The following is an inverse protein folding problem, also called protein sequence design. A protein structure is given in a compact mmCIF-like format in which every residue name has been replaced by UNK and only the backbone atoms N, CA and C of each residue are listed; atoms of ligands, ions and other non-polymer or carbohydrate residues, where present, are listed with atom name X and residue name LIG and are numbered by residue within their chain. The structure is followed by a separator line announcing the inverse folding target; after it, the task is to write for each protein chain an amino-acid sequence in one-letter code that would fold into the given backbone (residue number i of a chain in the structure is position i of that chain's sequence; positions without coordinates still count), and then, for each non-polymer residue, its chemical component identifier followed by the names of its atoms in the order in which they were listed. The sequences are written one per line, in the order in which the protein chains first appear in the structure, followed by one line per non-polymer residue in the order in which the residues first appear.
data_IF_602459092211
#
_entry.id   IF_602459092211
#
_cell.length_a   1.000
_cell.length_b   1.000
_cell.length_c   1.000
_cell.angle_alpha   90.00
_cell.angle_beta   90.00
_cell.angle_gamma   90.00
#
_symmetry.space_group_name_H-M   'P 1'
#
loop_
_entity.id
_entity.type
_entity.pdbx_description
1 polymer ?
#
# COMPACT_ATOMS: atom_id res chain seq x y z
N UNK A 1 13.94 -19.85 -3.50
CA UNK A 1 13.16 -19.47 -4.40
C UNK A 1 12.24 -18.22 -3.42
N UNK A 2 12.11 -17.34 -4.28
CA UNK A 2 11.62 -16.59 -4.06
C UNK A 2 10.24 -16.01 -3.85
N UNK A 3 9.52 -15.18 -3.46
CA UNK A 3 8.07 -14.62 -3.72
C UNK A 3 7.88 -14.53 -5.03
N UNK A 4 8.41 -14.04 -5.55
CA UNK A 4 7.93 -13.85 -7.16
C UNK A 4 8.07 -15.50 -7.78
N UNK A 5 9.44 -16.05 -7.82
CA UNK A 5 9.13 -17.21 -8.40
C UNK A 5 7.76 -18.37 -8.15
N UNK A 6 7.92 -18.27 -6.58
CA UNK A 6 6.11 -18.48 -6.45
C UNK A 6 5.13 -18.58 -7.11
N UNK A 7 4.92 -17.15 -7.20
CA UNK A 7 3.88 -16.07 -8.01
C UNK A 7 3.67 -16.91 -9.18
N UNK A 8 5.26 -16.70 -10.01
CA UNK A 8 5.23 -17.37 -11.33
C UNK A 8 4.65 -18.66 -11.68
N UNK A 9 5.30 -19.53 -10.78
CA UNK A 9 4.68 -20.74 -10.74
C UNK A 9 3.64 -21.15 -10.68
N UNK A 10 2.37 -20.31 -9.87
CA UNK A 10 1.26 -20.19 -9.80
C UNK A 10 0.66 -19.95 -10.86
N UNK A 11 1.03 -18.95 -11.75
CA UNK A 11 0.60 -18.23 -12.83
C UNK A 11 0.33 -19.24 -13.63
N UNK A 12 1.67 -19.81 -14.38
CA UNK A 12 2.19 -20.31 -15.42
C UNK A 12 1.25 -21.86 -15.13
N UNK A 13 0.52 -22.24 -13.53
CA UNK A 13 -0.29 -23.49 -13.96
C UNK A 13 -2.06 -23.10 -14.28
N UNK A 14 -2.30 -21.50 -13.45
CA UNK A 14 -3.47 -21.17 -13.94
C UNK A 14 -3.77 -20.84 -15.40
N UNK A 15 -3.06 -20.78 -15.98
CA UNK A 15 -2.90 -19.86 -17.46
C UNK A 15 -3.59 -20.91 -18.40
N UNK A 16 -3.30 -22.56 -17.87
CA UNK A 16 -3.44 -23.71 -18.47
C UNK A 16 -5.06 -23.98 -18.56
N UNK A 17 -5.98 -23.51 -17.38
CA UNK A 17 -7.37 -23.41 -17.18
C UNK A 17 -8.12 -22.33 -18.50
N UNK A 18 -9.00 -22.45 -18.59
CA UNK A 18 -9.48 -21.87 -19.34
C UNK A 18 -10.36 -20.28 -18.87
N UNK A 19 -9.85 -19.19 -19.83
CA UNK A 19 -10.29 -18.30 -18.88
C UNK A 19 -11.78 -17.63 -18.51
N UNK A 20 -13.00 -18.60 -19.07
CA UNK A 20 -14.49 -17.85 -18.62
C UNK A 20 -14.61 -16.66 -18.57
N UNK A 21 -15.23 -15.69 -17.27
CA UNK A 21 -15.69 -14.18 -17.43
C UNK A 21 -14.05 -13.72 -16.86
N UNK A 22 -13.15 -14.07 -16.98
CA UNK A 22 -11.89 -13.82 -16.50
C UNK A 22 -10.96 -12.75 -17.19
N UNK A 23 -10.95 -11.17 -17.27
CA UNK A 23 -10.51 -10.35 -18.12
C UNK A 23 -9.05 -10.57 -17.74
N UNK A 24 -8.53 -10.56 -16.18
CA UNK A 24 -7.08 -10.18 -15.69
C UNK A 24 -7.08 -11.16 -14.82
N UNK A 25 -6.28 -11.58 -14.73
CA UNK A 25 -5.71 -12.60 -13.68
C UNK A 25 -4.59 -12.24 -13.03
N UNK A 26 -3.81 -13.44 -12.36
CA UNK A 26 -2.54 -12.97 -11.80
C UNK A 26 -1.86 -12.07 -12.18
N UNK A 27 -0.99 -11.03 -11.65
CA UNK A 27 -0.53 -10.25 -12.36
C UNK A 27 -0.58 -8.72 -12.36
N UNK A 28 -1.43 -8.52 -11.79
CA UNK A 28 -2.32 -6.66 -11.42
C UNK A 28 -2.55 -6.40 -10.14
N UNK A 29 -2.88 -5.66 -9.85
CA UNK A 29 -3.35 -5.36 -7.96
C UNK A 29 -4.47 -5.59 -8.20
N UNK A 30 -5.43 -6.26 -8.62
CA UNK A 30 -6.70 -7.06 -8.52
C UNK A 30 -6.85 -7.79 -9.60
N UNK A 31 -7.07 -8.79 -9.81
CA UNK A 31 -8.19 -9.50 -10.44
C UNK A 31 -9.42 -9.56 -10.94
N UNK A 32 -9.65 -8.78 -12.41
CA UNK A 32 -10.57 -8.54 -13.01
C UNK A 32 -11.56 -9.47 -13.56
N UNK A 33 -12.68 -9.26 -13.66
CA UNK A 33 -13.82 -10.35 -13.46
C UNK A 33 -14.88 -9.90 -13.97
N UNK A 34 -15.27 -9.91 -15.26
CA UNK A 34 -16.79 -9.85 -15.93
C UNK A 34 -18.10 -9.47 -14.94
N UNK A 35 -18.61 -8.48 -14.77
CA UNK A 35 -19.70 -8.37 -13.74
C UNK A 35 -21.14 -8.40 -14.58
N UNK A 36 -20.94 -7.62 -15.98
CA UNK A 36 -21.96 -7.70 -16.48
C UNK A 36 -21.42 -6.78 -18.41
N UNK A 37 -22.94 -6.29 -19.20
CA UNK A 37 -22.02 -5.91 -20.26
C UNK A 37 -20.94 -4.62 -19.86
N UNK A 38 -21.02 -4.16 -19.27
CA UNK A 38 -20.37 -2.36 -18.91
C UNK A 38 -19.29 -2.50 -17.75
N UNK A 39 -19.75 -3.20 -16.85
CA UNK A 39 -18.63 -3.03 -15.36
C UNK A 39 -17.75 -4.62 -15.16
N UNK A 40 -17.37 -4.85 -14.57
CA UNK A 40 -16.66 -5.83 -14.10
C UNK A 40 -15.79 -5.48 -12.36
N UNK A 41 -15.91 -6.69 -11.67
CA UNK A 41 -15.69 -7.00 -10.17
C UNK A 41 -14.01 -6.60 -10.14
N UNK A 42 -13.68 -6.13 -9.40
CA UNK A 42 -12.26 -5.97 -9.09
C UNK A 42 -11.52 -6.92 -7.91
N UNK A 43 -11.17 -7.50 -8.01
CA UNK A 43 -10.77 -8.67 -6.63
C UNK A 43 -9.83 -8.68 -6.31
N UNK A 44 -9.43 -8.31 -4.62
CA UNK A 44 -7.87 -8.68 -3.97
C UNK A 44 -7.94 -8.95 -2.95
N UNK A 45 -6.97 -9.59 -2.58
CA UNK A 45 -6.84 -10.31 -1.04
C UNK A 45 -5.62 -9.91 -0.23
N UNK A 46 -5.27 -9.30 0.77
CA UNK A 46 -4.21 -9.12 1.34
C UNK A 46 -4.30 -10.00 2.92
N UNK A 47 -3.47 -10.24 3.31
CA UNK A 47 -2.99 -11.06 4.74
C UNK A 47 -1.91 -10.01 5.33
N UNK A 48 -2.14 -9.75 7.16
CA UNK A 48 -1.46 -8.79 7.99
C UNK A 48 -1.32 -10.22 8.84
N UNK A 49 -0.12 -10.14 8.76
CA UNK A 49 0.35 -11.52 9.87
C UNK A 49 1.15 -10.49 11.01
N UNK A 50 0.78 -11.13 12.27
CA UNK A 50 1.76 -10.54 13.30
C UNK A 50 3.46 -10.86 13.58
N UNK A 51 3.85 -10.36 13.79
CA UNK A 51 5.74 -10.28 13.91
C UNK A 51 6.06 -9.88 12.26
N UNK A 52 5.45 -10.21 11.49
CA UNK A 52 5.65 -9.58 9.86
C UNK A 52 5.08 -8.06 9.22
N UNK A 53 4.23 -7.87 9.43
CA UNK A 53 3.46 -6.66 8.78
C UNK A 53 3.15 -5.88 10.06
N UNK A 54 2.84 -6.41 11.02
CA UNK A 54 2.27 -5.20 12.43
C UNK A 54 2.53 -6.15 13.90
N UNK A 55 2.78 -5.39 14.70
CA UNK A 55 3.42 -6.23 16.40
C UNK A 55 1.96 -5.39 17.08
N UNK A 56 1.75 -6.72 18.09
CA UNK A 56 0.25 -5.90 18.89
C UNK A 56 0.77 -5.43 20.35
N UNK A 57 2.09 -5.22 19.87
CA UNK A 57 3.09 -4.55 21.38
C UNK A 57 2.39 -2.85 21.05
N UNK A 58 2.42 -2.74 19.91
CA UNK A 58 2.60 -0.92 19.71
C UNK A 58 1.92 -0.57 18.60
N UNK A 59 0.82 -1.78 17.74
CA UNK A 59 -0.10 -1.30 16.50
C UNK A 59 -1.49 -1.12 17.51
N UNK A 60 -1.97 -0.22 17.62
CA UNK A 60 -3.38 -0.05 18.38
C UNK A 60 -4.75 -1.21 17.32
N UNK A 61 -5.53 -1.80 18.13
CA UNK A 61 -6.09 -2.98 17.51
C UNK A 61 -7.17 -2.03 16.31
N UNK A 62 -7.74 -1.05 16.59
CA UNK A 62 -8.59 -0.34 16.13
C UNK A 62 -7.59 0.61 14.68
N UNK A 63 -6.65 0.99 14.95
CA UNK A 63 -5.60 1.45 14.08
C UNK A 63 -5.40 0.04 12.75
N UNK A 64 -4.94 -1.20 13.06
CA UNK A 64 -4.84 -2.60 12.87
C UNK A 64 -5.66 -3.01 11.64
N UNK A 65 -7.13 -2.51 12.65
CA UNK A 65 -8.53 -3.27 11.73
C UNK A 65 -8.58 -2.19 10.46
N UNK A 66 -8.01 -0.57 10.96
CA UNK A 66 -8.47 0.41 9.55
C UNK A 66 -7.58 -0.04 8.31
N UNK A 67 -6.12 -0.20 8.70
CA UNK A 67 -5.01 -0.94 8.01
C UNK A 67 -5.50 -1.83 7.02
N UNK A 68 -6.13 -3.29 7.73
CA UNK A 68 -6.14 -4.73 7.28
C UNK A 68 -7.46 -4.02 6.28
N UNK A 69 -8.48 -3.05 6.26
CA UNK A 69 -9.01 -2.73 4.79
C UNK A 69 -8.32 -1.67 4.00
N UNK A 70 -7.81 -0.69 4.84
CA UNK A 70 -6.86 -0.14 3.79
C UNK A 70 -6.27 -0.59 2.84
N UNK A 71 -5.30 -1.52 2.77
CA UNK A 71 -4.37 -1.97 2.05
C UNK A 71 -5.30 -2.58 0.56
N UNK A 72 -5.95 -3.53 1.09
CA UNK A 72 -6.97 -4.15 -0.05
C UNK A 72 -7.60 -2.87 -1.23
N UNK A 73 -7.98 -1.77 -0.34
CA UNK A 73 -8.94 -0.49 -0.96
C UNK A 73 -7.79 0.18 -1.87
N UNK A 74 -6.71 0.09 -1.67
CA UNK A 74 -5.38 0.86 -2.47
C UNK A 74 -5.10 -0.08 -3.63
N UNK A 75 -5.37 -1.79 -3.54
CA UNK A 75 -5.49 -2.33 -5.27
C UNK A 75 -6.58 -1.58 -5.75
N UNK A 76 -7.75 -1.38 -5.39
CA UNK A 76 -8.98 -0.78 -5.67
C UNK A 76 -9.00 0.17 -6.70
N UNK A 77 -8.13 1.35 -5.81
CA UNK A 77 -7.91 2.25 -5.99
C UNK A 77 -6.86 2.67 -7.21
N UNK A 78 -6.17 2.04 -7.15
CA UNK A 78 -4.95 1.44 -8.27
C UNK A 78 -5.49 1.35 -9.57
N UNK A 79 -6.60 0.74 -9.93
CA UNK A 79 -6.96 0.26 -10.85
C UNK A 79 -8.11 0.80 -11.22
N UNK A 80 -8.38 2.33 -10.22
CA UNK A 80 -9.85 3.05 -10.77
C UNK A 80 -10.88 2.76 -10.28
N UNK A 81 -10.83 1.57 -9.81
CA UNK A 81 -12.42 1.24 -9.06
C UNK A 81 -12.77 1.48 -7.64
N UNK A 82 -13.54 1.55 -7.17
CA UNK A 82 -14.54 1.57 -5.79
C UNK A 82 -14.64 0.58 -4.98
N UNK A 83 -14.12 0.40 -4.00
CA UNK A 83 -14.73 -0.84 -3.01
C UNK A 83 -16.31 -0.99 -2.99
N UNK A 84 -16.24 -2.08 -2.72
CA UNK A 84 -18.18 -2.92 -2.50
C UNK A 84 -18.65 -3.42 -1.53
N UNK A 85 -17.90 -5.07 -1.39
CA UNK A 85 -17.91 -6.05 -0.23
C UNK A 85 -16.25 -6.28 -0.11
N UNK A 86 -16.56 -6.41 1.55
CA UNK A 86 -15.70 -7.18 2.07
C UNK A 86 -15.50 -8.96 2.97
N UNK A 87 -14.82 -9.34 2.53
CA UNK A 87 -14.87 -10.94 3.48
C UNK A 87 -13.57 -10.63 4.39
N UNK A 88 -13.99 -11.22 5.81
CA UNK A 88 -12.52 -11.19 6.99
C UNK A 88 -12.02 -12.54 7.40
N UNK A 89 -10.63 -12.89 6.84
CA UNK A 89 -11.31 -14.33 7.65
C UNK A 89 -9.75 -13.86 8.92
N UNK A 90 -10.05 -14.06 10.02
CA UNK A 90 -9.50 -13.78 11.19
C UNK A 90 -8.77 -15.05 12.20
N UNK A 91 -7.82 -15.11 12.31
CA UNK A 91 -6.90 -16.13 13.33
C UNK A 91 -6.24 -15.37 14.24
N UNK A 92 -7.12 -15.67 15.53
CA UNK A 92 -6.70 -14.94 16.82
C UNK A 92 -6.28 -16.42 18.14
N UNK A 93 -5.38 -15.88 18.64
CA UNK A 93 -4.66 -16.77 19.45
C UNK A 93 -6.15 -17.53 20.27
N UNK A 94 -5.71 -18.30 21.28
CA UNK A 94 -6.61 -19.03 22.06
C UNK A 94 -7.16 -18.15 23.50
N UNK A 95 -5.53 -17.13 23.96
CA UNK A 95 -6.25 -16.37 25.17
C UNK A 95 -6.24 -14.78 24.44
N UNK A 96 -6.80 -14.57 23.07
CA UNK A 96 -6.94 -13.04 22.83
C UNK A 96 -7.46 -12.40 24.10
N UNK A 97 -7.66 -11.48 24.11
CA UNK A 97 -8.23 -10.36 24.56
C UNK A 97 -9.50 -9.98 23.93
N UNK A 98 -10.89 -9.79 24.94
CA UNK A 98 -11.92 -9.67 23.61
C UNK A 98 -12.12 -8.29 23.57
N UNK A 99 -11.48 -7.45 24.54
CA UNK A 99 -11.37 -6.05 24.15
C UNK A 99 -11.21 -5.33 23.52
N UNK A 100 -9.54 -6.22 22.70
CA UNK A 100 -8.67 -5.82 21.75
C UNK A 100 -9.84 -6.03 20.13
N UNK A 101 -9.91 -7.24 20.32
CA UNK A 101 -10.92 -7.77 18.87
C UNK A 101 -12.13 -6.88 18.72
N UNK A 102 -13.02 -6.42 19.65
CA UNK A 102 -13.79 -5.65 19.48
C UNK A 102 -13.33 -3.81 19.19
N UNK A 103 -12.31 -3.82 19.52
CA UNK A 103 -11.47 -2.33 18.79
C UNK A 103 -10.98 -2.76 17.19
N UNK A 104 -10.15 -3.89 17.40
CA UNK A 104 -10.02 -4.26 15.94
C UNK A 104 -11.17 -4.10 14.81
N UNK A 105 -12.33 -4.93 15.27
CA UNK A 105 -13.63 -5.24 14.48
C UNK A 105 -14.21 -3.41 14.48
N UNK A 106 -14.28 -2.72 15.03
CA UNK A 106 -14.68 -1.32 15.40
C UNK A 106 -13.68 -0.41 14.30
N UNK A 107 -12.30 -0.56 14.06
CA UNK A 107 -11.52 -0.62 13.27
C UNK A 107 -11.65 -0.33 11.58
N UNK A 108 -11.62 -2.18 11.35
CA UNK A 108 -12.84 -2.70 10.36
C UNK A 108 -14.03 -2.08 9.55
N UNK A 109 -14.75 -2.50 10.65
CA UNK A 109 -16.32 -1.32 10.53
C UNK A 109 -16.49 -0.11 10.25
N UNK A 110 -15.35 1.16 10.39
CA UNK A 110 -15.09 2.65 10.32
C UNK A 110 -14.47 2.57 9.35
N UNK A 111 -13.50 1.64 8.90
CA UNK A 111 -12.69 1.94 7.51
C UNK A 111 -13.65 1.30 6.23
N UNK A 112 -14.51 0.96 6.30
CA UNK A 112 -15.39 0.31 5.34
C UNK A 112 -16.42 1.34 5.46
N UNK A 113 -16.43 1.28 6.41
CA UNK A 113 -18.07 3.04 6.29
C UNK A 113 -17.16 4.23 5.18
N UNK A 114 -15.83 4.76 6.08
CA UNK A 114 -15.29 5.41 5.49
C UNK A 114 -14.93 5.48 3.64
N UNK A 115 -14.47 4.30 3.21
CA UNK A 115 -14.57 3.87 1.81
C UNK A 115 -15.55 3.18 1.10
N UNK A 116 -16.55 3.28 2.04
CA UNK A 116 -18.26 2.94 1.22
C UNK A 116 -18.18 1.27 0.65
N UNK A 117 -17.59 0.54 1.39
CA UNK A 117 -17.71 -1.00 1.42
C UNK A 117 -18.47 -1.57 2.06
N UNK A 118 -18.94 -2.70 2.49
CA UNK A 118 -19.67 -3.58 3.09
C UNK A 118 -18.85 -4.95 3.04
N UNK A 119 -19.04 -4.44 5.07
CA UNK A 119 -18.43 -6.18 5.15
C UNK A 119 -19.54 -7.21 5.49
N UNK A 120 -19.47 -8.51 4.68
CA UNK A 120 -20.78 -9.12 4.40
C UNK A 120 -20.59 -10.19 4.71
N UNK A 121 -19.25 -10.91 5.33
CA UNK A 121 -19.38 -12.31 5.66
C UNK A 121 -17.74 -12.37 6.49
N UNK A 122 -17.55 -13.57 6.50
CA UNK A 122 -16.00 -14.23 6.86
C UNK A 122 -15.80 -15.58 7.51
N UNK A 123 -14.68 -15.76 8.25
CA UNK A 123 -14.54 -16.67 8.95
C UNK A 123 -13.37 -16.39 10.24
N UNK A 124 -13.60 -17.27 11.22
CA UNK A 124 -12.66 -16.83 12.39
C UNK A 124 -11.98 -18.21 12.88
N UNK A 125 -10.98 -18.58 13.40
CA UNK A 125 -10.38 -19.55 14.27
C UNK A 125 -9.32 -19.08 14.48
N UNK A 126 -9.23 -20.35 15.36
CA UNK A 126 -7.83 -20.48 16.78
C UNK A 126 -7.00 -20.71 16.11
N UNK A 127 -6.31 -19.54 15.94
CA UNK A 127 -4.39 -19.72 15.90
C UNK A 127 -3.76 -20.28 16.69
N UNK A 128 -2.54 -20.85 16.17
CA UNK A 128 -1.66 -21.52 17.61
C UNK A 128 -0.76 -20.48 18.60
N UNK A 129 -0.58 -19.30 17.82
CA UNK A 129 0.45 -18.06 18.52
C UNK A 129 -0.03 -16.91 18.31
N UNK A 130 -0.15 -16.70 17.14
CA UNK A 130 0.19 -15.26 16.16
C UNK A 130 -1.39 -14.98 15.72
N UNK A 131 -1.91 -13.44 15.25
CA UNK A 131 -2.84 -12.94 14.95
C UNK A 131 -2.83 -13.25 13.76
N UNK A 132 -3.15 -13.32 12.71
CA UNK A 132 -3.30 -13.06 11.35
C UNK A 132 -5.16 -12.39 11.00
N UNK A 133 -4.80 -11.32 9.85
CA UNK A 133 -5.99 -11.13 8.96
C UNK A 133 -5.99 -11.24 7.74
N UNK A 134 -6.72 -11.80 7.05
CA UNK A 134 -7.08 -11.75 5.36
C UNK A 134 -8.06 -11.11 5.25
N UNK A 135 -8.13 -10.21 4.96
CA UNK A 135 -9.30 -9.71 4.25
C UNK A 135 -9.29 -9.68 2.07
N UNK A 136 -10.82 -10.14 1.70
CA UNK A 136 -11.31 -10.29 0.60
C UNK A 136 -11.49 -9.21 -0.03
N UNK A 137 -11.11 -8.17 -0.77
CA UNK A 137 -12.49 -6.98 -1.37
C UNK A 137 -12.55 -7.46 -2.58
N UNK A 138 -13.59 -6.74 -3.03
CA UNK A 138 -14.33 -6.97 -4.24
C UNK A 138 -15.07 -5.35 -4.39
N UNK A 139 -14.27 -4.90 -5.74
CA UNK A 139 -14.04 -3.85 -5.79
C UNK A 139 -15.02 -3.47 -7.39
N UNK A 140 -15.62 -2.74 -8.08
CA UNK A 140 -16.26 -2.44 -9.23
C UNK A 140 -15.81 -1.51 -10.18
N UNK A 141 -15.86 -1.34 -10.92
CA UNK A 141 -15.25 -0.56 -12.03
C UNK A 141 -15.76 -0.81 -13.51
N UNK A 142 -16.39 0.46 -14.55
CA UNK A 142 -16.61 0.35 -15.69
C UNK A 142 -15.60 -0.54 -16.45
N UNK A 143 -15.72 -1.28 -17.08
CA UNK A 143 -14.82 -2.24 -18.31
C UNK A 143 -13.80 -0.66 -18.92
N UNK A 144 -14.34 0.26 -19.52
CA UNK A 144 -13.37 0.64 -20.25
C UNK A 144 -12.63 1.92 -19.45
N UNK A 145 -12.98 2.01 -18.06
CA UNK A 145 -12.28 2.59 -17.01
C UNK A 145 -11.01 1.72 -16.33
N UNK A 146 -11.13 1.09 -16.26
CA UNK A 146 -9.76 0.22 -16.08
C UNK A 146 -8.18 0.64 -16.20
N UNK A 147 -7.76 1.23 -15.23
CA UNK A 147 -5.98 1.29 -15.48
C UNK A 147 -5.85 -0.09 -14.78
N UNK A 148 -4.28 -0.58 -15.15
CA UNK A 148 -3.18 -1.59 -15.27
C UNK A 148 -2.05 -1.20 -14.96
N UNK A 149 -1.53 -2.11 -14.49
CA UNK A 149 0.15 -2.10 -14.27
C UNK A 149 0.63 -2.12 -15.39
N UNK A 150 0.22 -2.45 -16.86
CA UNK A 150 0.52 -2.55 -17.79
C UNK A 150 -0.03 -1.34 -18.91
N UNK A 151 0.70 -0.69 -19.69
CA UNK A 151 0.52 0.10 -20.65
C UNK A 151 1.05 1.68 -20.88
N UNK A 152 2.29 1.81 -20.05
CA UNK A 152 3.35 2.56 -20.34
C UNK A 152 4.25 3.16 -21.33
N UNK A 153 3.83 4.63 -21.82
CA UNK A 153 4.71 4.48 -23.18
C UNK A 153 5.90 5.21 -22.72
N UNK A 154 6.86 5.31 -24.10
CA UNK A 154 8.05 5.64 -23.70
C UNK A 154 7.83 7.19 -23.70
N UNK A 155 8.47 8.05 -23.27
CA UNK A 155 8.59 9.21 -22.86
C UNK A 155 7.58 9.42 -22.03
N UNK A 156 6.71 8.72 -21.37
CA UNK A 156 5.53 9.09 -20.22
C UNK A 156 6.34 9.57 -18.94
N UNK A 157 5.56 11.00 -18.16
CA UNK A 157 5.84 11.50 -17.23
C UNK A 157 5.43 10.09 -16.16
N UNK A 158 6.31 10.05 -15.65
CA UNK A 158 6.28 9.06 -13.93
C UNK A 158 5.77 10.09 -13.22
N UNK A 159 4.47 9.62 -12.13
CA UNK A 159 3.88 10.79 -11.49
C UNK A 159 3.85 9.75 -10.39
N UNK A 160 3.65 10.19 -8.54
CA UNK A 160 3.38 9.82 -7.44
C UNK A 160 2.76 10.89 -6.86
N UNK A 161 1.62 10.30 -6.19
CA UNK A 161 1.08 10.83 -5.33
C UNK A 161 1.14 11.12 -4.17
N UNK A 162 1.00 12.09 -3.19
CA UNK A 162 0.85 12.12 -1.69
C UNK A 162 2.47 12.66 -1.54
N UNK A 163 3.28 11.60 -0.50
CA UNK A 163 4.61 11.46 0.05
C UNK A 163 5.14 10.34 0.25
N UNK A 164 6.39 9.83 -0.13
CA UNK A 164 7.06 8.81 -0.10
C UNK A 164 7.73 8.61 1.45
N UNK A 165 8.13 7.31 1.73
CA UNK A 165 8.47 6.40 2.78
C UNK A 165 8.55 6.85 4.15
N UNK A 166 7.06 7.63 4.49
CA UNK A 166 6.93 7.92 5.88
C UNK A 166 6.09 6.49 6.65
N UNK A 167 6.00 5.59 6.03
CA UNK A 167 5.53 4.71 6.84
C UNK A 167 6.55 3.75 7.28
N UNK A 168 7.80 3.53 5.97
CA UNK A 168 9.29 2.93 6.26
C UNK A 168 9.80 3.41 7.81
N UNK A 169 9.46 4.75 7.65
CA UNK A 169 10.28 6.22 8.27
C UNK A 169 9.69 5.72 9.88
N UNK A 170 8.20 5.34 10.02
CA UNK A 170 7.24 5.07 11.29
C UNK A 170 7.85 3.68 11.68
N UNK A 171 7.85 3.20 10.70
CA UNK A 171 8.25 1.23 11.59
C UNK A 171 9.56 0.98 12.08
N UNK A 172 10.41 2.22 11.34
CA UNK A 172 11.90 1.97 11.76
C UNK A 172 12.05 2.77 13.48
N UNK A 173 10.74 3.88 13.33
CA UNK A 173 11.21 4.32 14.76
C UNK A 173 10.76 3.00 15.96
N UNK A 174 9.60 2.91 15.59
CA UNK A 174 9.00 1.37 16.60
C UNK A 174 10.56 0.49 16.80
N UNK A 175 10.55 0.05 15.75
CA UNK A 175 11.96 -1.09 15.82
C UNK A 175 12.57 -0.53 16.65
N UNK A 176 13.16 0.37 16.30
CA UNK A 176 14.44 1.48 17.24
C UNK A 176 13.91 1.31 18.98
N UNK A 177 12.80 1.80 18.90
CA UNK A 177 12.65 1.86 19.97
C UNK A 177 12.09 0.00 20.82
N UNK A 178 12.24 -0.56 20.66
CA UNK A 178 12.03 -2.27 20.72
C UNK A 178 13.78 -2.42 20.82
N UNK A 179 14.27 -2.12 20.40
CA UNK A 179 15.66 -2.75 20.48
C UNK A 179 16.62 -2.11 21.58
N UNK A 180 16.54 -0.65 22.05
CA UNK A 180 16.99 -0.13 22.83
C UNK A 180 16.24 -0.35 24.62
N UNK A 181 16.08 -1.48 24.72
CA UNK A 181 16.28 -2.12 26.25
C UNK A 181 17.37 -2.17 26.43
N UNK A 182 18.28 -1.81 25.99
CA UNK A 182 20.20 -2.22 26.70
C UNK A 182 20.81 -0.79 26.75
N UNK A 183 20.16 0.49 26.71
CA UNK A 183 20.94 1.51 26.65
C UNK A 183 19.93 2.66 26.37
N UNK A 184 19.78 3.54 27.50
CA UNK A 184 19.54 5.12 27.53
C UNK A 184 18.37 6.04 26.60
N UNK A 185 17.55 4.84 26.20
CA UNK A 185 16.16 5.34 25.96
C UNK A 185 14.90 5.18 26.44
N UNK A 186 14.52 5.68 27.35
CA UNK A 186 14.00 5.26 28.24
C UNK A 186 12.62 4.39 27.35
N UNK A 187 11.95 2.93 28.15
CA UNK A 187 11.32 2.47 27.62
C UNK A 187 9.93 2.77 27.17
N UNK A 188 9.87 2.93 25.94
CA UNK A 188 8.24 3.97 25.24
C UNK A 188 7.02 3.37 25.49
N UNK A 189 7.65 1.89 26.01
CA UNK A 189 5.80 1.29 26.15
C UNK A 189 5.78 0.60 27.21
N UNK A 190 4.80 1.21 28.28
CA UNK A 190 4.75 -0.14 29.34
C UNK A 190 3.76 -1.00 28.30
N UNK A 191 3.60 -2.07 29.17
CA UNK A 191 2.76 -3.26 28.32
C UNK A 191 1.53 -2.57 28.64
N UNK A 192 0.66 -2.61 27.68
CA UNK A 192 -0.71 -1.80 27.67
C UNK A 192 -1.73 -2.91 29.15
N UNK A 193 -1.32 -2.46 30.19
CA UNK A 193 -2.39 -2.64 31.57
C UNK A 193 -3.46 -2.63 30.97
N UNK A 194 -4.04 -3.44 31.12
CA UNK A 194 -6.27 -3.21 30.96
C UNK A 194 -6.31 -2.09 30.95
N UNK A 195 -6.67 -1.28 29.65
CA UNK A 195 -7.34 -0.10 29.78
C UNK A 195 -8.72 -0.37 30.29
N UNK A 196 -9.53 0.28 31.65
CA UNK A 196 -10.51 0.48 31.38
C UNK A 196 -11.36 1.07 31.10
N UNK A 197 -11.04 2.29 30.18
CA UNK A 197 -11.69 3.48 29.03
C UNK A 197 -10.72 3.43 27.93
N UNK A 198 -11.13 2.59 27.29
CA UNK A 198 -10.30 3.42 25.66
C UNK A 198 -11.24 4.38 25.08
N UNK A 199 -10.50 5.56 25.45
CA UNK A 199 -10.40 6.46 24.24
C UNK A 199 -9.80 6.63 22.79
N UNK A 200 -10.34 6.87 21.92
CA UNK A 200 -10.12 6.56 20.55
C UNK A 200 -8.80 6.67 20.31
N UNK A 201 -8.29 5.72 19.71
CA UNK A 201 -6.96 5.66 19.51
C UNK A 201 -5.87 6.11 19.90
N UNK A 202 -5.06 6.18 20.83
CA UNK A 202 -3.96 6.67 21.73
C UNK A 202 -3.47 5.87 21.27
N UNK A 203 -1.82 6.96 20.36
CA UNK A 203 -0.53 6.45 20.17
C UNK A 203 0.40 6.32 21.29
N UNK A 204 1.42 5.51 21.35
CA UNK A 204 2.25 5.34 22.33
C UNK A 204 2.95 6.28 23.22
N UNK A 205 2.33 6.42 24.25
CA UNK A 205 2.72 8.25 25.07
C UNK A 205 3.49 8.73 24.97
N UNK A 206 4.72 8.82 24.33
CA UNK A 206 5.93 9.78 24.17
C UNK A 206 7.10 9.64 22.50
N UNK A 207 6.54 10.19 21.74
CA UNK A 207 7.37 10.34 20.37
C UNK A 207 7.19 11.73 20.27
N UNK A 208 8.58 12.12 19.41
CA UNK A 208 8.69 13.46 18.96
C UNK A 208 7.39 13.98 17.88
N UNK A 209 6.75 15.40 18.27
CA UNK A 209 5.58 15.33 17.40
C UNK A 209 5.83 15.60 15.70
N UNK A 210 7.22 15.50 15.66
CA UNK A 210 7.54 16.06 14.13
C UNK A 210 7.75 14.84 13.55
N UNK A 211 7.47 13.18 14.48
CA UNK A 211 7.79 11.86 13.78
C UNK A 211 6.56 11.79 13.71
N UNK A 212 4.96 12.49 13.89
CA UNK A 212 3.69 12.15 13.86
C UNK A 212 3.13 11.47 12.65
N UNK A 213 3.60 12.33 11.49
CA UNK A 213 3.06 12.16 10.06
C UNK A 213 3.58 10.80 9.80
N UNK A 214 5.26 9.94 10.19
CA UNK A 214 5.45 8.94 9.88
C UNK A 214 4.64 7.72 10.57
N UNK A 215 4.43 7.97 11.91
CA UNK A 215 3.55 7.19 12.76
C UNK A 215 2.06 6.93 11.95
N UNK A 216 1.57 7.94 11.92
CA UNK A 216 -0.25 7.95 11.02
C UNK A 216 0.24 7.54 9.82
N UNK A 217 1.00 7.57 8.79
CA UNK A 217 1.41 7.01 8.04
C UNK A 217 1.66 4.95 7.88
N UNK A 218 2.21 4.88 8.84
CA UNK A 218 2.24 3.70 9.41
C UNK A 218 1.47 3.00 10.18
N UNK A 219 0.71 3.43 10.72
CA UNK A 219 -0.23 3.15 11.78
C UNK A 219 -1.67 2.97 10.90
N UNK A 220 -1.95 3.84 10.12
CA UNK A 220 -3.63 4.29 9.55
C UNK A 220 -2.93 4.87 8.59
N UNK A 221 -2.21 4.45 7.25
CA UNK A 221 -2.24 4.87 5.61
C UNK A 221 -4.10 4.69 5.34
N UNK A 222 -3.95 5.93 4.33
CA UNK A 222 -4.82 6.40 3.17
C UNK A 222 -4.71 5.74 2.17
N UNK A 223 -5.92 4.92 1.57
CA UNK A 223 -6.10 4.47 0.13
C UNK A 223 -6.59 6.12 -0.90
N UNK A 224 -5.88 6.47 -1.86
CA UNK A 224 -5.93 7.07 -2.91
C UNK A 224 -7.61 6.77 -3.58
N UNK A 225 -8.35 6.48 -3.20
CA UNK A 225 -9.68 5.94 -3.52
C UNK A 225 -10.59 7.12 -4.79
N UNK A 226 -10.32 8.12 -4.45
CA UNK A 226 -11.12 9.27 -5.31
C UNK A 226 -10.18 9.75 -6.27
N UNK A 227 -9.04 10.13 -6.06
CA UNK A 227 -7.82 10.22 -6.90
C UNK A 227 -7.53 9.29 -8.00
N UNK A 228 -7.78 8.24 -7.45
CA UNK A 228 -7.37 6.77 -8.58
C UNK A 228 -8.56 6.70 -9.61
N UNK A 229 -10.15 6.54 -9.02
CA UNK A 229 -11.16 6.68 -9.98
C UNK A 229 -10.94 8.44 -11.04
N UNK A 230 -11.05 9.13 -10.42
CA UNK A 230 -10.99 10.33 -11.21
C UNK A 230 -9.76 10.55 -12.12
N UNK A 231 -8.51 9.71 -12.00
CA UNK A 231 -7.27 9.60 -13.26
C UNK A 231 -7.84 8.93 -13.99
N UNK A 232 -8.31 7.46 -13.48
CA UNK A 232 -9.21 6.38 -14.54
C UNK A 232 -10.20 7.03 -15.74
N UNK A 233 -11.01 7.69 -14.97
CA UNK A 233 -12.01 8.85 -15.85
C UNK A 233 -11.63 9.71 -16.94
N UNK A 234 -10.08 10.16 -16.63
CA UNK A 234 -9.68 11.35 -17.26
C UNK A 234 -9.44 10.86 -18.68
N UNK A 235 -9.09 9.35 -18.85
CA UNK A 235 -8.53 8.48 -19.81
C UNK A 235 -6.83 8.81 -20.34
N UNK A 236 -6.26 9.72 -19.64
CA UNK A 236 -5.10 9.91 -19.54
C UNK A 236 -3.68 9.29 -19.24
N UNK A 237 -4.09 8.45 -18.23
CA UNK A 237 -3.34 7.74 -17.24
C UNK A 237 -3.02 6.45 -18.32
N UNK A 238 -1.65 5.80 -18.62
CA UNK A 238 -1.56 4.61 -19.43
C UNK A 238 -1.08 3.84 -18.35
N UNK A 239 -0.89 3.61 -17.32
CA UNK A 239 -0.36 2.65 -16.46
C UNK A 239 -0.89 3.10 -14.77
N UNK A 240 -0.73 2.62 -14.16
CA UNK A 240 -1.08 2.89 -12.66
C UNK A 240 -0.76 1.45 -12.10
N UNK A 241 -0.48 1.49 -10.57
CA UNK A 241 -0.54 0.74 -9.25
C UNK A 241 -0.15 1.32 -8.27
N UNK A 242 -0.62 0.94 -7.05
CA UNK A 242 -0.08 1.38 -5.87
C UNK A 242 1.32 1.56 -5.58
N UNK A 243 1.69 2.13 -4.68
CA UNK A 243 2.74 1.37 -4.01
C UNK A 243 3.34 1.24 -2.67
N UNK A 244 3.64 -0.13 -2.59
CA UNK A 244 2.79 -1.12 -1.39
C UNK A 244 4.52 -1.64 -1.08
N UNK A 245 5.55 -1.89 -1.93
CA UNK A 245 6.84 -2.56 -1.55
C UNK A 245 8.00 -1.67 -1.60
N UNK A 246 7.40 -0.26 -1.99
CA UNK A 246 8.31 0.66 -2.52
C UNK A 246 8.41 1.51 -3.60
N UNK A 247 8.80 2.30 -4.25
CA UNK A 247 8.71 2.87 -5.58
C UNK A 247 9.77 2.18 -6.33
N UNK A 248 10.76 2.09 -5.64
CA UNK A 248 11.72 1.44 -6.60
C UNK A 248 11.41 0.14 -7.31
N UNK A 249 10.91 -1.14 -6.78
CA UNK A 249 10.35 -2.26 -6.46
C UNK A 249 8.82 -1.97 -7.39
N UNK A 250 7.92 -1.02 -7.24
CA UNK A 250 6.72 -1.05 -7.71
C UNK A 250 7.32 -0.59 -9.36
N UNK A 251 7.63 0.53 -9.32
CA UNK A 251 7.89 1.00 -10.42
C UNK A 251 8.84 0.10 -11.89
N UNK A 252 9.84 -1.00 -11.34
CA UNK A 252 10.15 -2.10 -11.72
C UNK A 252 9.03 -3.18 -12.06
N UNK A 253 7.97 -3.63 -11.36
CA UNK A 253 6.97 -4.10 -11.74
C UNK A 253 6.37 -3.39 -12.82
N UNK A 254 5.78 -2.45 -12.91
CA UNK A 254 5.17 -1.29 -13.43
C UNK A 254 5.97 -1.17 -15.15
N UNK A 255 7.40 -1.04 -15.36
CA UNK A 255 8.20 -1.37 -16.39
C UNK A 255 7.91 -2.13 -16.95
N UNK A 256 8.21 -3.91 -16.18
CA UNK A 256 8.25 -5.02 -16.60
C UNK A 256 7.37 -5.77 -17.51
N UNK A 257 5.80 -5.46 -16.98
CA UNK A 257 4.45 -5.10 -17.76
C UNK A 257 4.19 -4.84 -18.57
N UNK A 258 4.88 -3.45 -18.70
CA UNK A 258 4.91 -2.43 -20.03
C UNK A 258 5.60 -2.58 -20.64
N UNK A 259 6.62 -3.44 -20.89
CA UNK A 259 8.16 -4.03 -21.44
C UNK A 259 8.90 -2.81 -21.52
N UNK A 260 9.06 -1.76 -20.51
CA UNK A 260 10.03 -0.46 -20.65
C UNK A 260 10.90 -0.33 -19.75
N UNK A 261 11.62 0.69 -19.95
CA UNK A 261 12.82 1.13 -18.66
C UNK A 261 12.10 2.20 -17.79
N UNK A 262 12.80 2.65 -16.42
CA UNK A 262 12.32 4.04 -15.87
C UNK A 262 13.56 4.51 -15.69
N UNK A 263 13.57 6.07 -15.73
CA UNK A 263 14.23 7.35 -15.05
C UNK A 263 13.85 7.68 -14.09
N UNK A 264 14.03 7.96 -12.68
CA UNK A 264 13.28 8.74 -11.83
C UNK A 264 14.64 9.29 -11.56
N UNK A 265 14.24 10.84 -11.33
CA UNK A 265 15.13 11.82 -10.66
C UNK A 265 14.68 11.96 -8.97
N UNK A 266 15.21 11.36 -8.86
CA UNK A 266 15.30 11.24 -6.74
C UNK A 266 15.46 12.62 -6.39
N UNK A 267 15.83 13.41 -6.42
CA UNK A 267 15.84 15.10 -6.14
C UNK A 267 14.42 15.50 -6.17
N UNK A 268 13.80 14.91 -6.70
CA UNK A 268 11.76 15.51 -7.44
C UNK A 268 10.87 14.93 -6.50
N UNK A 269 11.70 13.40 -5.63
CA UNK A 269 10.80 12.59 -4.66
C UNK A 269 10.03 13.88 -3.33
N UNK A 270 8.82 13.31 -3.66
CA UNK A 270 8.25 13.79 -2.13
C UNK A 270 7.91 13.66 -1.29
N UNK A 271 8.25 14.28 0.10
CA UNK A 271 8.04 13.84 1.36
C UNK A 271 9.65 14.56 2.21
N UNK A 272 10.65 14.51 1.31
CA UNK A 272 11.89 14.15 1.74
C UNK A 272 12.38 15.51 3.39
N UNK A 273 11.24 16.95 3.22
CA UNK A 273 11.47 17.22 4.34
C UNK A 273 10.39 16.89 5.72
N UNK A 274 9.77 16.10 5.59
CA UNK A 274 9.07 15.74 6.63
C UNK A 274 9.86 14.39 7.17
N UNK A 275 11.04 13.57 6.74
CA UNK A 275 11.71 12.82 6.97
C UNK A 275 12.89 13.23 7.38
N UNK A 276 13.06 14.51 7.87
CA UNK A 276 14.35 14.95 8.30
C UNK A 276 14.75 14.61 9.59
N UNK A 277 13.82 14.97 10.31
CA UNK A 277 13.75 14.39 12.02
C UNK A 277 13.89 13.27 12.00
N UNK A 278 12.85 12.10 11.47
CA UNK A 278 13.02 10.60 11.45
C UNK A 278 14.82 10.33 11.04
N UNK A 279 15.14 10.70 9.97
CA UNK A 279 16.53 10.80 9.47
C UNK A 279 17.89 10.93 10.25
N UNK A 280 17.39 12.12 11.17
CA UNK A 280 18.55 12.47 12.13
C UNK A 280 18.54 11.89 13.44
N UNK A 281 17.42 11.09 13.67
CA UNK A 281 16.84 10.72 15.19
C UNK A 281 17.46 9.37 14.68
N UNK A 282 17.32 8.96 13.85
CA UNK A 282 17.39 7.47 13.71
C UNK A 282 18.60 7.07 12.90
N UNK A 283 19.42 7.87 11.90
CA UNK A 283 20.85 7.91 11.40
C UNK A 283 20.86 7.52 10.24
N UNK A 284 19.68 7.56 9.43
CA UNK A 284 19.68 6.96 8.11
C UNK A 284 19.36 7.73 7.48
N UNK A 285 19.12 7.29 6.11
CA UNK A 285 18.90 8.36 4.55
C UNK A 285 17.72 8.72 4.08
N UNK A 286 16.89 9.58 4.48
CA UNK A 286 15.56 9.79 3.38
C UNK A 286 15.50 9.04 2.39
N UNK A 287 16.68 9.16 1.22
CA UNK A 287 16.38 8.62 0.22
C UNK A 287 16.17 7.41 0.36
N UNK A 288 16.84 6.63 1.14
CA UNK A 288 16.47 4.78 1.16
C UNK A 288 15.29 4.81 1.34
N UNK A 289 14.25 5.33 1.99
CA UNK A 289 13.01 5.02 2.65
C UNK A 289 11.97 5.47 1.13
N UNK A 290 12.33 6.67 0.80
CA UNK A 290 10.95 7.01 -0.20
C UNK A 290 11.41 6.25 -1.66
N UNK A 291 12.51 5.53 -1.32
CA UNK A 291 13.06 4.54 -3.04
C UNK A 291 12.28 2.76 -2.57
N UNK A 292 12.57 2.23 -0.93
CA UNK A 292 12.62 1.03 -0.95
C UNK A 292 11.53 0.73 0.14
N UNK A 293 11.09 1.68 0.69
CA UNK A 293 10.07 2.27 2.03
C UNK A 293 8.75 1.55 1.46
N UNK A 294 8.36 0.62 1.60
CA UNK A 294 6.98 0.23 1.69
C UNK A 294 5.89 0.66 2.30
N UNK A 295 4.55 0.47 2.13
CA UNK A 295 3.36 0.29 3.14
C UNK A 295 3.11 2.05 2.41
N UNK A 296 3.47 2.72 1.36
CA UNK A 296 3.42 4.61 1.40
C UNK A 296 1.30 3.94 1.02
N UNK A 297 1.07 3.19 0.27
CA UNK A 297 -0.34 2.86 -0.60
C UNK A 297 -0.71 4.28 -1.14
N UNK A 298 0.23 5.12 -1.61
CA UNK A 298 0.09 6.04 -2.76
C UNK A 298 0.24 5.49 -4.28
N UNK A 299 -0.25 6.32 -5.10
CA UNK A 299 -0.28 6.36 -6.45
C UNK A 299 0.81 6.11 -6.74
N UNK A 300 1.24 5.34 -7.57
CA UNK A 300 2.10 5.21 -9.15
C UNK A 300 1.75 5.24 -10.43
N UNK A 301 1.80 6.13 -11.47
CA UNK A 301 1.23 6.26 -12.45
C UNK A 301 2.21 6.66 -13.98
N UNK A 302 1.57 6.56 -14.75
CA UNK A 302 2.34 7.07 -15.93
C UNK A 302 1.34 7.93 -16.88
N UNK A 303 1.64 9.22 -17.83
CA UNK A 303 0.91 9.63 -18.49
C UNK A 303 1.45 10.43 -19.52
N UNK A 304 1.24 10.71 -20.68
CA UNK A 304 2.07 11.71 -21.91
C UNK A 304 2.33 13.15 -20.99
N UNK A 305 3.19 13.59 -20.96
CA UNK A 305 4.03 15.20 -20.84
C UNK A 305 2.98 15.96 -21.23
N UNK A 306 1.80 15.63 -21.88
CA UNK A 306 0.94 16.32 -22.90
C UNK A 306 0.11 16.49 -22.17
N UNK A 307 -0.32 15.69 -21.27
CA UNK A 307 -1.48 15.58 -19.92
C UNK A 307 -1.40 16.11 -18.77
N UNK A 308 0.18 16.23 -18.53
CA UNK A 308 0.23 17.28 -17.47
C UNK A 308 -0.69 17.85 -16.00
N UNK A 309 -1.51 18.77 -17.02
CA UNK A 309 -2.07 19.78 -16.37
C UNK A 309 -3.55 19.04 -16.53
N UNK A 310 -3.92 18.50 -16.74
CA UNK A 310 -5.03 17.44 -16.56
C UNK A 310 -4.95 16.58 -15.34
N UNK A 311 -3.92 16.09 -15.17
CA UNK A 311 -3.15 15.30 -14.06
C UNK A 311 -3.02 15.99 -12.64
N UNK A 312 -2.42 17.56 -12.90
CA UNK A 312 -2.80 18.05 -11.87
C UNK A 312 -4.25 18.86 -11.60
N UNK A 313 -4.56 19.30 -12.27
CA UNK A 313 -6.54 20.01 -12.26
C UNK A 313 -7.09 19.01 -11.01
N UNK A 314 -6.88 17.50 -11.86
CA UNK A 314 -7.59 16.30 -11.11
C UNK A 314 -7.01 16.03 -9.68
N UNK A 315 -6.29 15.82 -9.47
CA UNK A 315 -5.31 15.76 -8.69
C UNK A 315 -6.00 16.67 -7.42
N UNK A 316 -5.85 18.30 -8.17
CA UNK A 316 -6.10 19.49 -6.85
C UNK A 316 -7.44 19.54 -6.68
N UNK A 317 -8.54 19.17 -7.46
CA UNK A 317 -9.98 18.93 -7.46
C UNK A 317 -10.30 17.49 -5.88
N UNK A 318 -9.19 16.89 -5.96
CA UNK A 318 -9.36 15.32 -5.05
C UNK A 318 -8.38 16.03 -3.93
N UNK A 319 -7.71 17.04 -3.69
CA UNK A 319 -7.12 17.83 -1.84
C UNK A 319 -5.76 17.07 -2.52
N UNK A 320 -5.46 16.10 -3.28
CA UNK A 320 -4.42 15.35 -2.85
C UNK A 320 -3.06 16.05 -4.19
N UNK A 321 -1.87 15.71 -3.66
CA UNK A 321 -0.75 16.79 -4.41
C UNK A 321 -0.07 15.22 -5.27
N UNK A 322 0.12 16.02 -6.52
CA UNK A 322 0.80 14.58 -7.27
C UNK A 322 2.16 15.28 -7.91
N UNK A 323 3.39 14.74 -7.77
CA UNK A 323 4.82 14.79 -8.26
C UNK A 323 5.04 14.18 -9.40
N UNK A 324 5.29 14.67 -10.22
CA UNK A 324 6.73 14.11 -11.64
C UNK A 324 7.98 13.85 -11.04
N UNK A 325 8.24 12.34 -11.15
CA UNK A 325 9.56 12.20 -10.41
C UNK A 325 9.99 11.37 -11.44
N UNK A 326 9.89 11.59 -12.97
CA UNK A 326 10.71 10.82 -13.66
C UNK A 326 10.00 10.67 -15.00
N UNK A 327 10.63 9.70 -16.51
CA UNK A 327 10.41 9.62 -17.44
C UNK A 327 10.65 7.88 -17.71
N UNK A 328 9.56 7.33 -18.43
CA UNK A 328 9.75 6.65 -18.82
C UNK A 328 10.62 6.07 -20.65
N UNK A 329 11.76 5.15 -20.07
CA UNK A 329 12.75 4.64 -20.66
C UNK A 329 12.34 3.37 -21.91
N UNK A 330 13.60 3.59 -23.07
CA UNK A 330 13.55 2.14 -23.02
C UNK A 330 13.48 1.21 -22.75
N UNK A 331 13.37 -0.18 -23.25
CA UNK A 331 13.39 -1.47 -22.76
C UNK A 331 15.08 -1.62 -22.61
N UNK A 332 15.32 -2.43 -21.35
CA UNK A 332 16.84 -2.58 -21.31
C UNK A 332 17.80 -2.13 -20.47
N UNK A 333 17.19 -0.30 -19.81
CA UNK A 333 17.88 0.04 -18.68
C UNK A 333 17.42 -0.45 -17.21
N UNK A 334 16.18 -0.96 -17.16
CA UNK A 334 15.81 -0.97 -15.74
C UNK A 334 15.46 -0.12 -15.06
N UNK A 335 15.24 -0.01 -13.81
CA UNK A 335 15.07 1.43 -13.22
C UNK A 335 16.44 2.53 -12.75
N UNK A 336 16.55 3.68 -13.17
CA UNK A 336 17.87 4.23 -13.28
C UNK A 336 17.59 5.87 -12.59
N UNK A 337 18.57 6.47 -11.43
CA UNK A 337 18.66 7.55 -11.02
C UNK A 337 19.47 7.68 -11.74
N UNK A 338 19.46 9.36 -13.00
CA UNK A 338 20.69 9.32 -14.09
C UNK A 338 20.95 8.29 -14.80
N UNK A 339 22.00 8.14 -14.50
CA UNK A 339 22.77 6.77 -15.18
C UNK A 339 23.26 5.54 -14.58
N UNK A 340 22.84 5.86 -13.06
CA UNK A 340 22.94 4.56 -12.30
C UNK A 340 21.45 3.87 -11.94
N UNK A 341 21.88 2.50 -12.33
CA UNK A 341 20.85 1.17 -11.91
C UNK A 341 20.41 1.54 -10.38
N UNK A 342 19.09 1.63 -10.36
CA UNK A 342 18.62 1.73 -9.01
C UNK A 342 18.24 -0.34 -8.52
N UNK A 343 19.34 -0.40 -7.66
CA UNK A 343 19.13 -1.97 -6.95
C UNK A 343 18.68 -2.26 -5.62
N UNK A 344 17.13 -1.40 -5.96
CA UNK A 344 17.06 -2.10 -4.55
C UNK A 344 15.76 -2.98 -4.43
N UNK A 345 16.41 -4.03 -3.51
CA UNK A 345 15.11 -5.07 -3.41
C UNK A 345 13.92 -4.31 -2.13
N UNK A 346 12.70 -4.52 -2.48
CA UNK A 346 11.97 -4.01 -1.86
C UNK A 346 11.54 -5.38 -1.02
N UNK A 347 10.66 -4.93 -0.23
CA UNK A 347 9.82 -6.29 0.69
C UNK A 347 9.96 -7.82 0.05
N UNK A 348 10.75 -8.71 0.26
CA UNK A 348 10.62 -10.30 -0.04
C UNK A 348 10.46 -10.84 1.32
N UNK A 349 8.93 -11.45 1.35
CA UNK A 349 8.64 -12.55 2.48
C UNK A 349 9.49 -13.71 2.78
N UNK A 350 10.74 -13.99 1.71
CA UNK A 350 11.58 -15.28 2.06
C UNK A 350 13.15 -15.08 1.66
N UNK A 351 13.44 -13.53 1.58
CA UNK A 351 14.14 -13.53 1.51
C UNK A 351 15.30 -13.11 2.96
#
# INVERSE_FOLDING_TARGET
MTERDLIQQIQKLTLQQGRGSVVQGIGDDCAVVTKDQKDVWLLTMDTLVESVHFDCSWHPPYLLGRKAVTVNVSDVAAMGGKPVFALLSLGLPADFEPAWATELNRGIHDACCQYGCLLIGGDTVCSPEKVSLTLTLIGEAAQDQVVYRHGACLGDTIWVSGVLGYAAAGLAWYQSSQSSQTGNIPPLITPIQSCQSCSPAEYPPEYPLELKPCLDAHLNPEARTGLGKALAQTGCVHAMMDISDGLATDLAHLCQQSKVGARVETEKLPGRQGLACAADLLQKKTRDWMLAGGEDYELLFTASPQDSQIIQDVAAEQGIRVSPVGTITAQGQGVCDKEQQISFQGFDHFA
#
